data_IF_266146007850
#
_entry.id   IF_266146007850
#
_cell.length_a   1.000
_cell.length_b   1.000
_cell.length_c   1.000
_cell.angle_alpha   90.00
_cell.angle_beta   90.00
_cell.angle_gamma   90.00
#
_symmetry.space_group_name_H-M   'P 1'
#
loop_
_entity.id
_entity.type
_entity.pdbx_description
1 polymer ?
#
# COMPACT_ATOMS: atom_id res chain seq x y z
N UNK A 1 -17.47 -17.14 -9.31
CA UNK A 1 -18.24 -16.00 -9.34
C UNK A 1 -17.23 -14.79 -8.78
N UNK A 2 -16.66 -13.66 -9.12
CA UNK A 2 -16.10 -12.66 -8.73
C UNK A 2 -17.17 -11.78 -7.34
N UNK A 3 -16.38 -11.58 -6.37
CA UNK A 3 -16.42 -11.45 -5.19
C UNK A 3 -16.67 -9.55 -5.85
N UNK A 4 -18.02 -9.09 -5.24
CA UNK A 4 -17.77 -7.57 -5.13
C UNK A 4 -17.73 -7.13 -4.41
N UNK A 5 -16.15 -6.86 -3.52
CA UNK A 5 -15.19 -6.63 -2.46
C UNK A 5 -14.34 -5.20 -2.69
N UNK A 6 -14.89 -5.11 -4.56
CA UNK A 6 -14.72 -3.66 -4.47
C UNK A 6 -15.71 -2.36 -4.75
N UNK A 7 -16.27 -2.42 -3.45
CA UNK A 7 -16.67 -1.15 -3.58
C UNK A 7 -15.56 0.01 -3.26
N UNK A 8 -14.98 0.95 -3.93
CA UNK A 8 -14.33 2.36 -3.53
C UNK A 8 -15.39 3.22 -2.33
N UNK A 9 -14.40 3.24 -0.95
CA UNK A 9 -15.30 3.85 -0.11
C UNK A 9 -16.25 4.84 -0.82
N UNK A 10 -18.05 4.65 -0.68
CA UNK A 10 -18.57 5.97 -1.35
C UNK A 10 -17.90 6.91 -0.19
N UNK A 11 -18.32 8.22 -0.71
CA UNK A 11 -18.11 9.39 0.37
C UNK A 11 -19.53 9.31 1.52
N UNK A 12 -18.47 9.44 2.85
CA UNK A 12 -19.71 9.18 3.74
C UNK A 12 -19.45 10.49 4.60
N UNK A 13 -20.43 11.30 5.36
CA UNK A 13 -20.62 12.70 5.89
C UNK A 13 -19.61 12.40 7.03
N UNK A 14 -19.11 11.50 7.66
CA UNK A 14 -17.84 11.59 9.03
C UNK A 14 -16.57 11.65 8.44
N UNK A 15 -16.49 11.31 7.02
CA UNK A 15 -15.30 10.99 6.32
C UNK A 15 -14.63 12.73 5.67
N UNK A 16 -15.81 13.62 6.33
CA UNK A 16 -15.41 14.68 4.96
C UNK A 16 -14.69 16.10 6.58
N UNK A 17 -13.49 16.52 5.43
CA UNK A 17 -12.32 16.87 6.62
C UNK A 17 -12.47 18.62 6.12
N UNK A 18 -13.17 19.13 5.30
CA UNK A 18 -13.26 20.69 5.07
C UNK A 18 -14.42 20.72 4.96
N UNK A 19 -14.77 22.56 4.69
CA UNK A 19 -16.29 22.85 5.02
C UNK A 19 -16.19 23.21 3.03
N UNK A 20 -15.33 23.16 2.47
CA UNK A 20 -15.14 23.90 1.08
C UNK A 20 -15.11 21.93 0.45
N UNK A 21 -16.16 21.41 0.00
CA UNK A 21 -16.52 19.92 -0.45
C UNK A 21 -16.99 20.04 -1.93
N UNK A 22 -17.26 19.04 -2.61
CA UNK A 22 -18.06 18.72 -3.73
C UNK A 22 -17.85 17.14 -4.16
N UNK A 23 -18.86 16.64 -5.18
CA UNK A 23 -19.13 15.68 -5.41
C UNK A 23 -17.93 15.49 -6.19
N UNK A 24 -16.86 14.88 -6.53
CA UNK A 24 -15.99 14.70 -7.78
C UNK A 24 -16.77 14.28 -9.41
N UNK A 25 -16.42 15.15 -10.11
CA UNK A 25 -16.44 14.37 -11.91
C UNK A 25 -16.13 13.27 -12.37
N UNK A 26 -14.86 13.00 -11.32
CA UNK A 26 -14.13 11.77 -11.65
C UNK A 26 -14.91 10.43 -11.55
N UNK A 27 -16.05 10.48 -10.58
CA UNK A 27 -16.27 8.87 -10.96
C UNK A 27 -17.67 9.19 -9.40
N UNK A 28 -18.47 8.31 -9.72
CA UNK A 28 -19.72 8.05 -8.77
C UNK A 28 -19.34 8.10 -7.28
N UNK A 29 -20.00 8.81 -6.03
CA UNK A 29 -19.31 8.05 -4.83
C UNK A 29 -17.86 8.89 -4.10
N UNK A 30 -17.36 9.75 -5.40
CA UNK A 30 -15.63 10.32 -4.91
C UNK A 30 -16.41 11.71 -4.43
N UNK A 31 -15.61 12.19 -2.78
CA UNK A 31 -15.68 13.66 -2.79
C UNK A 31 -14.59 13.86 -3.40
N UNK A 32 -14.71 15.68 -3.67
CA UNK A 32 -13.23 16.73 -3.69
C UNK A 32 -13.63 17.48 -2.85
N UNK A 33 -12.24 17.73 -1.95
CA UNK A 33 -12.21 18.73 -1.02
C UNK A 33 -11.51 20.02 -1.42
N UNK A 34 -11.47 20.92 -0.44
CA UNK A 34 -10.70 22.56 -0.71
C UNK A 34 -10.33 23.14 -1.90
N UNK A 35 -9.20 23.52 -2.25
CA UNK A 35 -8.87 23.82 -3.68
C UNK A 35 -9.64 22.89 -4.75
N UNK A 36 -9.23 21.74 -4.81
CA UNK A 36 -9.88 20.74 -5.62
C UNK A 36 -11.23 20.89 -5.52
N UNK A 37 -12.15 21.10 -4.71
CA UNK A 37 -13.54 21.24 -5.16
C UNK A 37 -13.74 22.44 -6.22
N UNK A 38 -12.73 23.50 -5.35
CA UNK A 38 -13.08 25.11 -5.96
C UNK A 38 -12.66 24.53 -7.70
N UNK A 39 -11.08 24.52 -8.20
CA UNK A 39 -10.70 23.71 -9.31
C UNK A 39 -12.22 23.20 -9.95
N UNK A 40 -12.49 22.29 -9.74
CA UNK A 40 -13.68 21.66 -10.36
C UNK A 40 -15.36 22.27 -10.84
N UNK A 41 -15.49 23.51 -9.83
CA UNK A 41 -16.30 24.22 -9.82
C UNK A 41 -15.88 25.39 -10.80
N UNK A 42 -14.80 25.45 -11.07
CA UNK A 42 -14.28 26.85 -12.31
C UNK A 42 -13.99 26.12 -13.19
N UNK A 43 -13.70 24.59 -13.50
CA UNK A 43 -13.68 23.30 -14.60
C UNK A 43 -15.19 23.97 -15.11
N UNK A 44 -16.02 23.38 -14.07
CA UNK A 44 -17.53 23.34 -14.97
C UNK A 44 -17.59 24.69 -15.27
N UNK A 45 -17.83 25.58 -14.93
CA UNK A 45 -18.21 27.22 -14.98
C UNK A 45 -17.45 27.72 -16.49
N UNK A 46 -16.43 27.30 -16.94
CA UNK A 46 -15.60 27.53 -18.00
C UNK A 46 -15.64 27.04 -19.38
N UNK A 47 -16.28 25.87 -18.95
CA UNK A 47 -16.19 24.86 -19.82
C UNK A 47 -18.17 24.47 -20.10
N UNK A 48 -18.84 24.87 -19.42
CA UNK A 48 -20.22 24.90 -20.04
C UNK A 48 -20.71 26.46 -20.18
N UNK A 49 -21.20 25.84 -21.67
CA UNK A 49 -21.85 27.45 -22.40
C UNK A 49 -23.05 28.13 -21.70
N UNK A 50 -22.97 29.33 -22.26
CA UNK A 50 -24.34 29.67 -21.66
C UNK A 50 -25.52 29.55 -22.24
N UNK A 51 -26.88 28.96 -21.98
CA UNK A 51 -27.88 28.41 -22.77
C UNK A 51 -28.22 26.71 -22.28
N UNK A 52 -27.11 26.55 -22.17
CA UNK A 52 -27.16 24.78 -21.94
C UNK A 52 -27.51 24.20 -20.98
N UNK A 53 -27.50 24.93 -19.75
CA UNK A 53 -28.46 24.40 -18.44
C UNK A 53 -30.01 25.04 -18.62
N UNK A 54 -30.77 24.50 -18.75
CA UNK A 54 -32.32 24.76 -18.94
C UNK A 54 -33.04 25.20 -17.64
N UNK A 55 -32.65 25.00 -16.71
CA UNK A 55 -33.09 25.21 -15.08
C UNK A 55 -32.45 26.86 -15.11
N UNK A 56 -31.10 27.08 -15.70
CA UNK A 56 -30.14 28.25 -15.45
C UNK A 56 -29.45 28.65 -16.56
N UNK A 57 -30.41 29.82 -17.15
CA UNK A 57 -29.47 30.05 -18.82
C UNK A 57 -28.46 30.87 -18.96
N UNK A 58 -28.48 31.64 -17.82
CA UNK A 58 -27.05 32.76 -17.80
C UNK A 58 -26.09 31.91 -16.85
N UNK A 59 -25.87 30.64 -16.53
CA UNK A 59 -24.83 30.12 -16.11
C UNK A 59 -24.02 29.25 -17.25
N UNK A 60 -22.99 29.82 -16.62
CA UNK A 60 -21.30 29.35 -17.80
C UNK A 60 -20.47 30.48 -18.36
N UNK A 61 -19.88 30.28 -19.27
CA UNK A 61 -18.90 31.05 -19.73
C UNK A 61 -19.40 31.32 -21.79
N UNK A 62 -19.57 32.66 -21.94
CA UNK A 62 -19.88 33.12 -23.56
C UNK A 62 -18.46 32.75 -23.97
N UNK A 63 -17.23 32.11 -23.61
CA UNK A 63 -16.04 32.16 -24.17
C UNK A 63 -15.75 31.53 -25.85
N UNK A 64 -16.61 30.74 -25.94
CA UNK A 64 -16.70 30.29 -27.47
C UNK A 64 -17.64 30.91 -28.61
N UNK A 65 -18.57 32.13 -28.13
CA UNK A 65 -18.88 32.97 -29.02
C UNK A 65 -17.39 33.89 -29.50
N UNK A 66 -16.70 33.90 -29.36
CA UNK A 66 -15.37 34.39 -29.81
C UNK A 66 -14.28 33.70 -30.60
N UNK A 67 -14.34 32.61 -30.79
CA UNK A 67 -13.46 31.76 -31.12
C UNK A 67 -13.05 32.09 -32.68
N UNK A 68 -14.28 31.95 -33.46
CA UNK A 68 -14.26 32.32 -34.82
C UNK A 68 -13.88 33.87 -35.28
N UNK A 69 -13.59 34.80 -34.35
CA UNK A 69 -13.44 36.29 -34.73
C UNK A 69 -11.92 36.64 -34.28
N UNK A 70 -11.50 37.77 -35.04
CA UNK A 70 -9.82 37.77 -35.51
C UNK A 70 -9.23 37.80 -33.98
N UNK A 71 -7.80 37.19 -34.13
CA UNK A 71 -7.27 37.57 -32.28
C UNK A 71 -7.26 38.54 -31.66
N UNK A 72 -7.11 39.42 -32.49
CA UNK A 72 -6.51 41.34 -32.14
C UNK A 72 -7.79 41.21 -31.21
N UNK A 73 -9.21 40.94 -31.73
CA UNK A 73 -10.46 41.39 -30.95
C UNK A 73 -11.28 40.16 -29.77
N UNK A 74 -11.04 39.02 -30.59
CA UNK A 74 -11.41 38.08 -29.85
C UNK A 74 -10.85 37.37 -28.51
N UNK A 75 -9.22 37.57 -28.42
CA UNK A 75 -8.64 37.35 -27.06
C UNK A 75 -8.89 37.93 -26.20
N UNK A 76 -8.70 39.53 -26.54
CA UNK A 76 -9.22 40.10 -25.14
C UNK A 76 -10.82 40.20 -24.57
N UNK A 77 -11.61 39.90 -25.45
CA UNK A 77 -13.23 39.42 -25.14
C UNK A 77 -13.23 37.89 -24.70
N UNK A 78 -12.50 36.82 -24.83
CA UNK A 78 -12.80 36.23 -24.22
C UNK A 78 -12.05 35.90 -22.92
N UNK A 79 -11.21 36.56 -22.33
CA UNK A 79 -10.24 36.86 -21.22
C UNK A 79 -11.56 37.66 -20.24
N UNK A 80 -12.04 38.81 -21.26
CA UNK A 80 -12.97 39.28 -20.28
C UNK A 80 -14.39 38.28 -20.17
N UNK A 81 -15.18 37.18 -20.62
CA UNK A 81 -15.82 36.45 -20.58
C UNK A 81 -15.53 35.47 -19.38
N UNK A 82 -14.19 35.20 -19.52
CA UNK A 82 -13.48 34.26 -18.17
C UNK A 82 -13.62 35.26 -16.72
N UNK A 83 -13.26 36.56 -17.33
CA UNK A 83 -13.66 37.12 -15.55
C UNK A 83 -14.27 37.35 -15.23
N UNK A 84 -15.40 37.76 -16.25
CA UNK A 84 -17.02 37.80 -15.34
C UNK A 84 -17.49 36.76 -15.50
N UNK A 85 -17.17 35.45 -16.17
CA UNK A 85 -17.90 34.47 -15.43
C UNK A 85 -17.37 33.64 -14.33
N UNK A 86 -16.48 33.92 -14.07
CA UNK A 86 -15.67 33.50 -12.52
C UNK A 86 -16.26 34.57 -11.25
N UNK A 87 -16.44 35.42 -11.59
CA UNK A 87 -16.66 36.80 -11.03
C UNK A 87 -18.25 36.63 -10.65
N UNK A 88 -19.06 36.19 -11.25
CA UNK A 88 -20.55 35.77 -10.91
C UNK A 88 -20.75 34.45 -10.24
N UNK A 89 -20.00 33.54 -10.90
CA UNK A 89 -20.24 32.20 -10.32
C UNK A 89 -19.49 31.32 -9.35
N UNK A 90 -18.35 32.41 -9.26
CA UNK A 90 -17.58 31.39 -8.29
C UNK A 90 -17.08 32.39 -7.60
N UNK A 91 -17.42 32.75 -5.91
CA UNK A 91 -17.72 34.26 -5.19
C UNK A 91 -16.26 34.24 -4.27
N UNK A 92 -15.69 32.82 -4.10
CA UNK A 92 -14.67 32.31 -3.62
C UNK A 92 -13.54 32.48 -3.89
N UNK A 93 -13.42 32.88 -5.14
CA UNK A 93 -11.95 33.45 -5.78
C UNK A 93 -12.14 34.74 -6.51
N UNK A 94 -11.00 35.43 -6.32
CA UNK A 94 -10.40 36.52 -7.36
C UNK A 94 -9.75 36.10 -7.97
N UNK A 95 -9.74 36.59 -9.32
CA UNK A 95 -8.82 36.48 -10.40
C UNK A 95 -7.91 37.45 -9.96
N UNK A 96 -6.27 37.32 -10.89
CA UNK A 96 -5.42 37.82 -10.31
C UNK A 96 -4.73 38.21 -11.65
N UNK A 97 -4.48 37.58 -12.71
CA UNK A 97 -3.66 37.45 -14.01
C UNK A 97 -4.41 36.24 -15.15
N UNK A 98 -4.87 36.71 -16.20
CA UNK A 98 -5.05 36.12 -17.46
C UNK A 98 -4.01 36.36 -18.11
N UNK A 99 -3.26 35.69 -18.35
CA UNK A 99 -2.34 35.00 -19.96
C UNK A 99 -2.61 34.34 -20.75
N UNK A 100 -2.50 34.50 -21.71
CA UNK A 100 -2.73 33.79 -23.09
C UNK A 100 -1.27 33.14 -23.48
N UNK A 101 -1.34 32.05 -24.27
CA UNK A 101 -0.79 31.79 -25.46
C UNK A 101 -0.79 31.21 -26.91
N UNK A 102 -0.53 30.65 -27.49
CA UNK A 102 -0.97 30.12 -28.82
C UNK A 102 -0.50 28.91 -28.98
N UNK A 103 -0.98 27.48 -28.89
CA UNK A 103 -0.32 26.21 -28.80
C UNK A 103 -0.39 25.80 -30.91
N UNK A 104 0.18 24.75 -31.41
CA UNK A 104 0.08 24.44 -32.02
C UNK A 104 -1.31 24.01 -32.86
N UNK A 105 -1.44 24.73 -33.92
CA UNK A 105 -2.82 24.56 -34.26
C UNK A 105 -3.64 25.73 -34.17
N UNK A 106 -3.32 26.99 -33.54
CA UNK A 106 -4.00 27.75 -33.14
C UNK A 106 -5.18 28.08 -32.07
N UNK A 107 -4.70 27.36 -31.25
CA UNK A 107 -5.80 26.63 -30.03
C UNK A 107 -5.03 28.11 -29.08
N UNK A 108 -5.96 28.94 -28.71
CA UNK A 108 -5.84 29.74 -27.68
C UNK A 108 -6.00 28.82 -26.61
N UNK A 109 -4.73 29.20 -25.59
CA UNK A 109 -4.85 28.43 -24.10
C UNK A 109 -4.39 29.93 -23.37
N UNK A 110 -5.83 29.67 -22.21
CA UNK A 110 -5.73 30.52 -21.25
C UNK A 110 -4.60 30.10 -19.54
N UNK A 111 -3.90 30.62 -19.37
CA UNK A 111 -3.54 30.73 -17.92
C UNK A 111 -3.97 31.78 -17.42
N UNK A 112 -4.86 31.05 -15.98
CA UNK A 112 -5.84 31.80 -15.27
C UNK A 112 -5.19 32.02 -13.62
N UNK A 113 -4.56 32.87 -13.58
CA UNK A 113 -3.77 32.53 -11.71
C UNK A 113 -4.76 33.39 -11.11
N UNK A 114 -4.82 32.54 -10.18
CA UNK A 114 -6.46 33.06 -9.12
C UNK A 114 -6.25 33.38 -7.32
N UNK A 115 -6.95 34.06 -6.23
CA UNK A 115 -6.22 33.84 -5.33
C UNK A 115 -7.96 33.60 -4.28
N UNK A 116 -7.78 33.10 -3.55
CA UNK A 116 -9.24 32.74 -2.51
C UNK A 116 -9.14 34.13 -2.10
N UNK A 117 -10.25 33.92 -1.23
CA UNK A 117 -11.22 35.50 -0.98
C UNK A 117 -10.41 35.20 0.72
N UNK A 118 -10.45 34.59 1.48
CA UNK A 118 -10.22 34.59 2.40
C UNK A 118 -8.53 33.84 2.97
N UNK A 119 -7.56 33.65 1.37
CA UNK A 119 -6.61 33.18 2.33
C UNK A 119 -5.58 33.58 0.85
N UNK A 120 -4.43 34.02 1.28
CA UNK A 120 -3.34 34.51 0.73
C UNK A 120 -2.84 32.96 -0.27
N UNK A 121 -3.41 32.24 -0.61
CA UNK A 121 -3.41 31.10 -1.24
C UNK A 121 -3.65 31.40 -2.68
N UNK A 122 -2.70 31.30 -3.58
CA UNK A 122 -2.12 31.75 -5.09
C UNK A 122 -2.40 30.52 -5.68
N UNK A 123 -3.53 30.18 -6.77
CA UNK A 123 -3.75 29.03 -7.40
C UNK A 123 -3.42 29.27 -8.64
N UNK A 124 -2.99 28.24 -9.55
CA UNK A 124 -3.47 28.63 -11.43
C UNK A 124 -4.27 27.46 -11.93
N UNK A 125 -4.84 27.87 -12.90
CA UNK A 125 -5.86 26.78 -13.81
C UNK A 125 -5.92 27.24 -15.25
N UNK A 126 -5.47 26.23 -16.60
CA UNK A 126 -5.06 26.15 -17.72
C UNK A 126 -6.71 26.01 -18.74
N UNK A 127 -7.08 26.76 -19.27
CA UNK A 127 -8.21 26.39 -20.33
C UNK A 127 -7.98 26.70 -21.58
N UNK A 128 -7.97 25.07 -22.02
CA UNK A 128 -7.27 24.72 -23.30
C UNK A 128 -8.63 24.58 -23.99
N UNK A 129 -8.82 25.38 -25.08
CA UNK A 129 -10.07 25.32 -25.49
C UNK A 129 -10.66 23.89 -26.34
N UNK A 130 -9.58 23.04 -26.86
CA UNK A 130 -9.79 21.85 -27.19
C UNK A 130 -9.73 20.45 -25.88
N UNK A 131 -9.30 20.83 -24.94
CA UNK A 131 -9.06 19.76 -23.84
C UNK A 131 -9.69 20.35 -22.88
N UNK A 132 -10.26 21.42 -22.59
CA UNK A 132 -10.74 21.91 -21.46
C UNK A 132 -10.27 22.36 -20.00
N UNK A 133 -10.39 22.06 -19.35
CA UNK A 133 -9.65 22.64 -18.22
C UNK A 133 -8.47 21.63 -17.41
N UNK A 134 -7.35 22.35 -17.27
CA UNK A 134 -6.51 21.44 -16.67
C UNK A 134 -5.94 22.26 -15.95
N UNK A 135 -4.94 21.73 -14.86
CA UNK A 135 -4.52 22.99 -13.92
C UNK A 135 -3.23 22.34 -13.61
N UNK A 136 -2.49 24.06 -13.64
CA UNK A 136 -1.29 24.08 -14.19
C UNK A 136 0.21 23.76 -13.20
N UNK A 137 -0.35 22.70 -12.24
CA UNK A 137 0.46 22.42 -11.37
C UNK A 137 0.02 20.67 -10.94
N UNK A 138 -0.95 19.90 -12.05
CA UNK A 138 -1.60 18.66 -11.13
C UNK A 138 -1.26 17.71 -12.67
N UNK A 139 -0.72 18.02 -13.87
CA UNK A 139 -0.50 16.68 -14.85
C UNK A 139 0.93 16.31 -14.89
N UNK A 140 1.41 17.13 -14.24
CA UNK A 140 3.02 16.64 -14.11
C UNK A 140 2.84 14.85 -13.16
N UNK A 141 3.24 14.19 -13.93
CA UNK A 141 3.66 12.76 -13.30
C UNK A 141 4.95 12.56 -12.66
N UNK A 142 5.65 12.57 -11.76
CA UNK A 142 6.55 11.87 -11.23
C UNK A 142 6.49 10.49 -11.68
N UNK A 143 7.32 9.86 -12.62
CA UNK A 143 7.81 8.77 -12.88
C UNK A 143 8.79 7.85 -11.63
N UNK A 144 8.40 7.09 -10.90
CA UNK A 144 9.77 6.61 -9.61
C UNK A 144 9.79 5.24 -10.42
N UNK A 145 11.33 5.18 -10.56
CA UNK A 145 11.35 3.28 -11.18
C UNK A 145 12.59 2.69 -10.14
N UNK A 146 12.03 1.27 -9.68
CA UNK A 146 13.00 0.51 -8.84
C UNK A 146 13.53 -0.33 -9.58
N UNK A 147 14.49 -1.30 -10.45
CA UNK A 147 15.19 -2.18 -10.95
C UNK A 147 14.97 -3.21 -9.90
N UNK A 148 15.02 -4.35 -10.45
CA UNK A 148 15.36 -6.16 -9.43
C UNK A 148 16.64 -6.02 -9.39
N UNK A 149 17.07 -6.24 -8.33
CA UNK A 149 18.77 -6.85 -8.31
C UNK A 149 18.58 -8.24 -8.54
N UNK A 150 19.79 -8.23 -9.46
CA UNK A 150 20.02 -9.81 -9.62
C UNK A 150 19.74 -10.60 -8.14
N UNK A 151 19.51 -11.84 -7.92
CA UNK A 151 18.99 -12.74 -6.90
C UNK A 151 19.02 -14.05 -7.43
N UNK A 152 20.73 -14.55 -7.57
CA UNK A 152 20.73 -15.82 -8.21
C UNK A 152 20.62 -16.64 -6.63
N UNK A 153 20.82 -16.30 -5.99
CA UNK A 153 20.72 -17.13 -3.99
C UNK A 153 19.73 -16.85 -3.47
N UNK A 154 18.19 -16.65 -4.28
CA UNK A 154 16.66 -16.74 -3.60
C UNK A 154 16.46 -16.04 -2.22
N UNK A 155 17.64 -14.86 -2.21
CA UNK A 155 17.26 -14.27 -1.12
C UNK A 155 15.77 -13.01 -1.04
N UNK A 156 15.26 -12.90 -0.25
CA UNK A 156 14.24 -12.14 0.09
C UNK A 156 14.27 -10.23 -0.56
N UNK A 157 12.99 -9.89 -1.11
CA UNK A 157 13.41 -8.87 -1.37
C UNK A 157 12.71 -7.84 -0.85
N UNK A 158 13.23 -6.46 -0.65
CA UNK A 158 12.79 -5.16 0.02
C UNK A 158 12.99 -4.08 -1.07
N UNK A 159 11.86 -3.12 -0.54
CA UNK A 159 11.12 -2.19 -1.07
C UNK A 159 11.65 -0.72 -0.40
N UNK A 160 12.42 0.33 -0.74
CA UNK A 160 12.44 1.71 0.00
C UNK A 160 11.29 2.68 -0.69
N UNK A 161 10.68 3.79 -0.43
CA UNK A 161 9.93 4.68 -0.69
C UNK A 161 10.50 6.08 -0.01
N UNK A 162 11.20 6.86 -0.68
CA UNK A 162 11.11 8.01 0.27
C UNK A 162 10.29 9.11 -0.42
N UNK A 163 9.59 9.70 0.03
CA UNK A 163 9.01 10.81 -0.27
C UNK A 163 9.29 12.46 0.36
N UNK A 164 9.93 13.37 -0.45
CA UNK A 164 10.20 14.58 0.28
C UNK A 164 11.14 14.55 0.80
N UNK A 165 12.10 13.62 0.74
CA UNK A 165 13.46 13.37 2.09
C UNK A 165 12.52 12.18 3.40
N UNK A 166 11.60 12.17 3.31
CA UNK A 166 11.20 11.28 4.33
C UNK A 166 10.20 9.75 3.51
N UNK A 167 10.93 9.05 4.55
CA UNK A 167 10.19 7.18 4.43
C UNK A 167 8.63 7.24 4.68
N UNK A 168 8.22 6.55 4.03
CA UNK A 168 6.89 6.97 3.95
C UNK A 168 6.32 5.57 4.55
N UNK A 169 5.37 5.69 5.31
CA UNK A 169 4.73 4.44 5.85
C UNK A 169 3.26 4.02 5.26
N UNK A 170 2.86 3.16 5.55
CA UNK A 170 3.89 2.08 6.62
C UNK A 170 4.87 1.44 6.17
N UNK A 171 5.97 1.00 7.08
CA UNK A 171 7.42 0.22 6.75
C UNK A 171 7.19 -0.93 5.94
N UNK A 172 8.01 -1.56 5.32
CA UNK A 172 7.58 -2.66 4.51
C UNK A 172 8.46 -3.60 5.59
N UNK A 173 8.18 -4.71 5.44
CA UNK A 173 8.36 -5.94 6.22
C UNK A 173 9.87 -5.86 7.01
N UNK A 174 10.29 -6.40 7.96
CA UNK A 174 11.70 -6.06 8.24
C UNK A 174 12.56 -7.56 7.87
N UNK A 175 11.88 -8.66 7.61
CA UNK A 175 11.99 -10.17 6.66
C UNK A 175 12.11 -9.75 5.27
N UNK A 176 11.82 -9.17 4.76
CA UNK A 176 11.42 -8.52 3.01
C UNK A 176 10.24 -9.65 2.78
N UNK A 177 10.53 -9.97 1.41
CA UNK A 177 8.99 -10.46 0.80
C UNK A 177 10.43 -11.89 -0.24
N UNK A 178 9.01 -12.81 -0.46
CA UNK A 178 10.13 -14.20 -0.65
C UNK A 178 10.36 -13.89 -2.62
N UNK A 179 9.12 -13.18 -2.49
CA UNK A 179 9.42 -13.11 -4.49
C UNK A 179 8.66 -11.66 -4.67
N UNK A 180 9.64 -10.83 -5.68
CA UNK A 180 8.75 -9.88 -6.53
C UNK A 180 7.31 -9.16 -6.47
N UNK A 181 6.56 -10.40 -6.75
CA UNK A 181 5.57 -10.15 -7.27
C UNK A 181 4.62 -10.57 -5.55
N UNK A 182 5.29 -11.16 -4.69
CA UNK A 182 4.58 -10.73 -3.19
C UNK A 182 4.90 -9.10 -2.63
N UNK A 183 6.15 -8.90 -3.43
CA UNK A 183 6.68 -7.52 -3.12
C UNK A 183 5.53 -6.19 -3.59
N UNK A 184 5.35 -6.76 -4.85
CA UNK A 184 4.29 -5.59 -5.45
C UNK A 184 2.76 -5.81 -5.11
N UNK A 185 2.40 -6.66 -4.33
CA UNK A 185 1.18 -7.24 -4.20
C UNK A 185 0.77 -5.77 -2.81
N UNK A 186 2.04 -6.40 -1.96
CA UNK A 186 2.31 -5.61 -0.75
C UNK A 186 2.50 -3.58 -0.70
N UNK A 187 3.26 -3.76 -1.68
CA UNK A 187 3.28 -2.21 -2.14
C UNK A 187 1.63 -1.30 -2.89
N UNK A 188 1.19 -2.07 -3.61
CA UNK A 188 -0.19 -1.57 -4.01
C UNK A 188 -1.09 -1.67 -3.35
N UNK A 189 -1.23 -2.65 -2.10
CA UNK A 189 -1.96 -2.43 -0.85
C UNK A 189 -1.67 -1.45 -0.34
N UNK A 190 -0.50 -1.31 0.06
CA UNK A 190 0.08 -0.29 1.25
C UNK A 190 0.21 1.40 0.68
N UNK A 191 0.99 1.10 -0.17
CA UNK A 191 1.05 2.79 -1.32
C UNK A 191 0.46 2.78 -2.30
N UNK A 192 -0.33 2.01 -2.77
CA UNK A 192 -1.66 2.63 -3.95
C UNK A 192 -1.90 3.25 -4.43
N UNK A 193 -2.41 4.73 -2.76
CA UNK A 193 -2.89 5.90 -3.14
C UNK A 193 -1.65 6.93 -3.33
N UNK A 194 -0.97 6.44 -3.49
CA UNK A 194 0.70 7.41 -3.69
C UNK A 194 0.52 7.64 -5.62
N UNK A 195 -0.20 6.24 -6.33
CA UNK A 195 -0.35 6.46 -7.79
C UNK A 195 -0.33 5.40 -8.16
N UNK A 196 -0.31 5.39 -9.56
CA UNK A 196 -0.63 4.00 -10.52
C UNK A 196 0.65 2.92 -10.38
N UNK A 197 0.56 2.04 -10.12
CA UNK A 197 1.52 1.21 -9.90
C UNK A 197 1.57 0.16 -11.03
N UNK A 198 2.99 0.22 -11.50
CA UNK A 198 3.14 -0.75 -13.18
C UNK A 198 4.21 -1.97 -12.71
N UNK A 199 4.21 -3.15 -12.43
CA UNK A 199 5.23 -4.25 -12.49
C UNK A 199 5.67 -4.61 -13.83
N UNK A 200 6.75 -4.30 -14.23
CA UNK A 200 7.51 -4.72 -15.79
C UNK A 200 8.30 -6.41 -15.44
N UNK A 201 8.89 -6.96 -15.96
CA UNK A 201 9.89 -7.29 -16.28
C UNK A 201 10.99 -7.66 -15.72
N UNK A 202 11.40 -6.63 -15.34
CA UNK A 202 13.03 -6.24 -14.70
C UNK A 202 12.70 -4.67 -13.80
N UNK A 203 11.75 -4.27 -13.38
CA UNK A 203 11.42 -3.19 -12.53
C UNK A 203 9.49 -2.49 -12.29
N UNK A 204 9.94 -2.08 -11.12
CA UNK A 204 8.72 -1.39 -10.58
C UNK A 204 8.55 -0.05 -11.25
N UNK A 205 7.45 0.25 -11.32
CA UNK A 205 7.15 1.79 -12.12
C UNK A 205 6.31 1.85 -11.08
N UNK A 206 6.00 3.66 -10.66
CA UNK A 206 5.33 4.38 -10.15
C UNK A 206 4.97 5.77 -10.85
N UNK A 207 4.06 5.93 -11.35
CA UNK A 207 3.61 7.19 -11.69
C UNK A 207 2.63 7.79 -10.73
N UNK A 208 3.06 8.78 -10.12
CA UNK A 208 2.90 9.88 -9.27
C UNK A 208 2.48 11.63 -9.24
N UNK A 209 1.44 11.81 -8.71
CA UNK A 209 1.19 13.49 -8.72
C UNK A 209 2.65 14.15 -8.21
N UNK A 210 3.16 15.06 -9.36
CA UNK A 210 3.87 16.15 -8.56
C UNK A 210 3.95 17.07 -7.33
N UNK A 211 2.59 17.24 -7.83
CA UNK A 211 1.64 19.17 -6.49
C UNK A 211 2.49 18.04 -5.03
N UNK A 212 2.96 19.00 -4.40
CA UNK A 212 3.55 18.76 -3.21
C UNK A 212 4.59 17.89 -2.89
N UNK A 213 5.14 17.78 -4.01
CA UNK A 213 6.55 16.63 -4.05
C UNK A 213 7.95 17.20 -4.12
N UNK A 214 8.84 17.14 -3.26
CA UNK A 214 9.94 17.65 -2.80
C UNK A 214 10.74 16.92 -3.35
N UNK A 215 12.04 16.88 -4.02
CA UNK A 215 13.26 16.53 -3.90
C UNK A 215 13.89 16.29 -2.58
N UNK A 216 14.19 15.01 -2.38
CA UNK A 216 14.40 13.47 -2.93
C UNK A 216 13.38 12.72 -2.82
N UNK A 217 12.72 12.50 -3.43
CA UNK A 217 11.41 11.57 -4.08
C UNK A 217 12.35 10.03 -4.48
N UNK A 218 12.49 9.05 -4.27
CA UNK A 218 13.01 8.09 -4.64
C UNK A 218 12.24 6.59 -4.38
N UNK A 219 12.45 5.56 -5.00
CA UNK A 219 11.65 4.53 -5.21
C UNK A 219 13.35 3.57 -5.48
N UNK A 220 13.52 1.91 -4.35
CA UNK A 220 14.56 1.21 -4.65
C UNK A 220 13.96 0.02 -4.08
N UNK A 221 14.79 -1.12 -5.13
CA UNK A 221 14.01 -2.47 -4.46
C UNK A 221 15.83 -2.76 -4.02
N UNK A 222 16.02 -3.61 -3.23
CA UNK A 222 17.19 -4.25 -2.30
C UNK A 222 16.94 -5.64 -2.31
N UNK A 223 17.59 -6.69 -2.39
CA UNK A 223 17.68 -7.58 -1.53
C UNK A 223 18.46 -8.27 -0.31
N UNK A 224 17.83 -8.45 0.63
CA UNK A 224 17.93 -8.94 2.16
C UNK A 224 18.97 -10.00 1.67
N UNK A 225 20.14 -10.23 2.47
CA UNK A 225 20.77 -11.16 2.32
C UNK A 225 20.30 -11.90 3.91
N UNK A 226 19.67 -12.50 3.94
CA UNK A 226 19.00 -12.83 4.62
C UNK A 226 18.35 -14.80 4.28
N UNK A 227 18.66 -15.37 5.14
CA UNK A 227 17.64 -16.95 4.75
C UNK A 227 17.26 -17.61 5.93
N UNK A 228 15.64 -17.49 5.40
CA UNK A 228 14.83 -18.40 6.62
C UNK A 228 14.25 -19.81 6.35
N UNK A 229 14.66 -20.54 7.00
CA UNK A 229 14.41 -21.64 6.99
C UNK A 229 12.98 -22.18 8.30
N UNK A 230 12.50 -23.19 7.97
CA UNK A 230 11.43 -23.49 9.27
C UNK A 230 11.01 -24.80 9.13
N UNK A 231 10.60 -25.43 10.13
CA UNK A 231 10.23 -26.94 10.72
C UNK A 231 9.28 -26.84 11.51
N UNK A 232 8.37 -27.81 11.12
CA UNK A 232 6.26 -28.19 11.80
C UNK A 232 6.88 -28.41 12.63
N UNK A 233 7.00 -27.94 13.85
CA UNK A 233 6.06 -28.46 15.58
C UNK A 233 5.22 -29.49 14.92
N UNK A 234 5.41 -31.06 15.78
CA UNK A 234 4.99 -31.98 15.59
C UNK A 234 3.77 -32.30 16.86
N UNK A 235 2.69 -32.58 17.10
CA UNK A 235 2.01 -32.32 18.25
C UNK A 235 2.67 -33.97 19.35
N UNK A 236 2.96 -33.71 20.57
CA UNK A 236 3.58 -34.53 21.35
C UNK A 236 2.75 -35.17 21.63
N UNK A 237 2.84 -36.46 22.39
CA UNK A 237 1.99 -37.55 23.12
C UNK A 237 2.92 -37.34 24.58
N UNK A 238 2.11 -38.27 25.28
CA UNK A 238 2.87 -38.31 26.99
C UNK A 238 3.77 -39.43 27.21
N UNK A 239 5.42 -38.40 27.33
CA UNK A 239 6.41 -38.81 27.56
C UNK A 239 7.18 -38.31 26.50
N UNK A 240 6.42 -37.99 25.29
CA UNK A 240 7.67 -37.19 24.07
C UNK A 240 8.20 -36.31 24.36
N UNK A 241 9.40 -36.21 23.40
CA UNK A 241 9.82 -34.58 23.62
C UNK A 241 10.32 -34.43 22.27
N UNK A 242 10.51 -33.57 21.99
CA UNK A 242 11.06 -32.80 20.43
C UNK A 242 12.66 -33.41 20.04
N UNK A 243 12.81 -33.80 18.99
CA UNK A 243 13.88 -33.98 18.32
C UNK A 243 14.67 -32.48 17.48
N UNK A 244 15.47 -32.05 17.55
CA UNK A 244 15.60 -31.29 16.43
C UNK A 244 17.23 -30.95 15.93
N UNK A 245 17.28 -31.35 14.92
CA UNK A 245 18.67 -31.66 14.11
C UNK A 245 18.64 -29.74 12.82
N UNK A 246 20.03 -29.89 12.96
CA UNK A 246 20.32 -28.46 12.22
C UNK A 246 21.63 -28.51 11.47
N UNK A 247 21.31 -28.55 10.13
CA UNK A 247 22.61 -28.39 9.33
C UNK A 247 23.22 -26.92 9.13
N UNK A 248 24.10 -26.52 9.13
CA UNK A 248 24.69 -24.97 8.72
C UNK A 248 25.86 -25.62 7.21
N UNK A 249 25.40 -25.31 6.40
CA UNK A 249 26.34 -25.65 5.03
C UNK A 249 26.73 -26.98 5.09
N UNK A 250 25.58 -28.22 4.79
CA UNK A 250 25.56 -29.37 5.22
C UNK A 250 26.45 -30.16 6.59
N UNK A 251 26.58 -28.84 7.49
CA UNK A 251 27.54 -30.15 8.46
C UNK A 251 26.63 -29.87 9.66
N UNK A 252 26.12 -30.91 10.84
CA UNK A 252 25.25 -30.78 11.75
C UNK A 252 25.53 -29.42 12.40
N UNK A 253 25.31 -28.95 13.10
CA UNK A 253 25.13 -27.34 14.16
C UNK A 253 25.47 -28.44 15.22
N UNK A 254 26.60 -28.12 16.21
CA UNK A 254 27.22 -28.46 17.35
C UNK A 254 26.73 -27.25 18.31
N UNK A 255 26.15 -27.66 19.92
CA UNK A 255 25.80 -28.46 20.20
C UNK A 255 24.60 -29.32 19.83
N UNK A 256 24.35 -30.75 19.91
CA UNK A 256 23.38 -31.87 19.42
C UNK A 256 22.28 -31.50 20.21
N UNK A 257 21.19 -31.13 20.30
CA UNK A 257 20.27 -31.06 20.68
C UNK A 257 19.39 -32.26 22.26
N UNK A 258 19.09 -31.95 23.02
CA UNK A 258 19.69 -32.98 24.44
C UNK A 258 17.81 -33.92 23.86
N UNK A 259 17.47 -35.03 24.33
CA UNK A 259 15.93 -35.36 24.11
C UNK A 259 15.01 -35.50 25.26
N UNK A 260 14.99 -34.28 25.88
CA UNK A 260 14.17 -33.68 27.06
C UNK A 260 13.72 -32.64 26.59
N UNK A 261 13.55 -32.17 25.74
CA UNK A 261 12.56 -31.25 25.29
C UNK A 261 11.26 -31.28 24.98
N UNK A 262 10.55 -30.81 25.81
CA UNK A 262 8.93 -31.37 26.07
C UNK A 262 7.76 -30.39 25.94
N UNK A 263 8.79 -28.96 25.65
CA UNK A 263 7.78 -27.52 25.23
C UNK A 263 8.50 -26.88 24.73
N UNK A 264 7.56 -26.85 23.32
CA UNK A 264 8.01 -25.55 22.73
C UNK A 264 8.22 -24.63 23.13
N UNK A 265 8.41 -24.02 24.36
CA UNK A 265 9.21 -23.03 24.83
C UNK A 265 10.46 -23.31 25.51
N UNK A 266 10.64 -24.40 25.82
CA UNK A 266 11.81 -25.13 26.06
C UNK A 266 12.84 -25.54 24.79
N UNK A 267 12.13 -25.89 23.79
CA UNK A 267 13.07 -25.92 22.52
C UNK A 267 13.52 -24.51 21.83
N UNK A 268 12.46 -23.37 21.95
CA UNK A 268 13.13 -22.11 21.25
C UNK A 268 14.09 -21.71 22.10
N UNK A 269 14.12 -21.99 23.94
CA UNK A 269 15.04 -21.52 24.25
C UNK A 269 16.76 -22.11 24.34
N UNK A 270 16.67 -23.19 24.22
CA UNK A 270 17.79 -24.16 23.85
C UNK A 270 18.45 -23.34 22.36
N UNK A 271 17.31 -24.07 21.40
CA UNK A 271 18.09 -23.66 20.25
C UNK A 271 18.19 -21.89 20.06
N UNK A 272 17.82 -20.94 20.91
CA UNK A 272 18.36 -19.57 20.70
C UNK A 272 19.78 -19.57 21.44
N UNK A 273 19.73 -20.43 23.02
CA UNK A 273 21.10 -20.16 23.72
C UNK A 273 22.24 -21.12 22.70
N UNK A 274 21.94 -21.92 22.15
CA UNK A 274 23.21 -23.26 21.36
C UNK A 274 23.41 -22.43 20.21
N UNK A 275 21.97 -21.85 19.46
CA UNK A 275 22.65 -22.01 17.30
C UNK A 275 22.12 -20.11 17.67
N UNK A 276 22.18 -19.68 18.82
CA UNK A 276 21.59 -17.86 18.21
C UNK A 276 22.99 -17.34 17.68
N UNK A 277 24.00 -18.01 17.48
CA UNK A 277 25.04 -17.03 16.30
C UNK A 277 25.08 -17.32 15.02
N UNK A 278 24.08 -18.58 14.46
CA UNK A 278 23.70 -19.11 13.07
C UNK A 278 22.40 -18.32 12.68
N UNK A 279 21.68 -18.31 13.75
CA UNK A 279 20.50 -17.67 13.50
C UNK A 279 19.55 -16.94 14.19
N UNK A 280 18.47 -16.17 14.11
CA UNK A 280 17.76 -15.34 15.08
C UNK A 280 16.78 -16.41 15.32
N UNK A 281 15.87 -16.98 16.33
CA UNK A 281 15.08 -18.08 16.31
C UNK A 281 13.28 -17.65 16.54
N UNK A 282 12.28 -18.27 16.63
CA UNK A 282 11.40 -17.81 16.77
C UNK A 282 9.90 -18.88 16.59
N UNK A 283 8.97 -19.21 17.69
CA UNK A 283 7.80 -19.74 17.26
C UNK A 283 6.79 -18.73 16.07
N UNK A 284 6.20 -19.49 15.15
CA UNK A 284 5.48 -19.02 14.67
C UNK A 284 4.02 -19.81 14.34
N UNK A 285 2.93 -19.48 14.40
CA UNK A 285 1.74 -20.23 13.85
C UNK A 285 1.43 -20.53 12.52
N UNK A 286 0.51 -21.50 12.44
CA UNK A 286 0.34 -21.80 10.55
C UNK A 286 -1.31 -21.27 10.59
N UNK A 287 -1.65 -20.81 9.99
CA UNK A 287 -2.99 -20.02 9.52
C UNK A 287 -3.70 -22.03 8.93
N UNK A 288 -4.37 -22.28 9.57
CA UNK A 288 -4.99 -23.49 8.65
C UNK A 288 -6.08 -23.11 8.13
N UNK A 289 -6.17 -23.55 6.99
CA UNK A 289 -7.33 -23.69 5.76
C UNK A 289 -8.36 -25.18 6.13
N UNK A 290 -9.04 -24.30 6.78
CA UNK A 290 -10.46 -25.11 7.10
C UNK A 290 -11.40 -24.17 7.26
N UNK A 291 -12.67 -24.50 5.95
CA UNK A 291 -13.69 -23.90 5.64
C UNK A 291 -14.77 -24.86 7.37
N UNK A 292 -15.48 -24.53 8.20
CA UNK A 292 -16.38 -24.17 9.22
C UNK A 292 -17.42 -25.33 8.64
N UNK A 293 -17.22 -26.53 8.90
CA UNK A 293 -17.91 -27.48 8.49
C UNK A 293 -19.13 -27.03 9.89
N UNK A 294 -20.40 -26.61 9.30
CA UNK A 294 -21.55 -26.36 10.31
C UNK A 294 -22.10 -28.46 10.31
N UNK A 295 -22.02 -28.84 11.21
CA UNK A 295 -23.10 -29.90 10.63
C UNK A 295 -24.18 -29.27 10.99
N UNK A 296 -25.59 -29.51 10.60
CA UNK A 296 -27.04 -29.19 10.34
C UNK A 296 -27.62 -30.58 11.52
N UNK A 297 -27.06 -30.54 12.44
CA UNK A 297 -27.78 -31.45 13.84
C UNK A 297 -27.39 -31.16 14.87
N UNK A 298 -28.25 -30.06 15.50
CA UNK A 298 -28.20 -29.85 17.05
C UNK A 298 -28.46 -30.92 17.57
N UNK A 299 -27.57 -32.25 18.00
CA UNK A 299 -26.94 -33.37 18.83
C UNK A 299 -25.49 -33.27 20.02
N UNK A 300 -25.97 -32.86 20.75
CA UNK A 300 -24.94 -33.09 21.76
C UNK A 300 -24.12 -34.26 21.53
N UNK A 301 -22.99 -33.24 21.17
CA UNK A 301 -21.28 -33.56 21.41
C UNK A 301 -20.79 -32.35 21.28
N UNK A 302 -20.18 -31.47 22.41
CA UNK A 302 -19.29 -30.14 21.94
C UNK A 302 -17.82 -30.84 21.49
N UNK A 303 -17.94 -31.23 20.38
CA UNK A 303 -16.80 -31.47 19.63
C UNK A 303 -15.87 -30.34 19.71
N UNK A 304 -14.80 -30.60 20.60
CA UNK A 304 -13.55 -29.70 20.37
C UNK A 304 -12.80 -30.29 19.83
N UNK A 305 -12.96 -30.95 18.49
CA UNK A 305 -11.76 -30.91 17.75
C UNK A 305 -11.51 -29.53 16.92
N UNK A 306 -11.61 -28.84 17.74
CA UNK A 306 -10.87 -27.39 17.42
C UNK A 306 -9.64 -27.25 16.66
N UNK A 307 -9.85 -27.40 15.30
CA UNK A 307 -8.80 -26.48 14.32
C UNK A 307 -7.59 -26.68 14.77
N UNK A 308 -7.19 -27.72 14.90
CA UNK A 308 -5.32 -27.88 15.30
C UNK A 308 -4.29 -26.53 15.03
N UNK A 309 -4.26 -25.69 16.04
CA UNK A 309 -3.26 -24.94 15.70
C UNK A 309 -1.95 -24.88 15.58
N UNK A 310 -1.20 -25.36 14.57
CA UNK A 310 -0.27 -26.08 13.68
C UNK A 310 1.19 -24.60 14.10
N UNK A 311 1.77 -25.17 14.84
CA UNK A 311 3.18 -24.77 15.15
C UNK A 311 4.62 -24.57 14.27
N UNK A 312 5.08 -23.81 13.76
CA UNK A 312 6.40 -24.33 13.26
C UNK A 312 7.59 -23.31 13.90
N UNK A 313 8.55 -23.54 14.03
CA UNK A 313 9.95 -23.02 14.49
C UNK A 313 10.87 -22.84 13.27
N UNK A 314 10.99 -21.55 13.26
CA UNK A 314 11.88 -20.62 12.42
C UNK A 314 12.76 -20.15 12.88
N UNK A 315 14.07 -20.00 11.81
CA UNK A 315 15.30 -19.55 11.98
C UNK A 315 15.44 -18.53 10.88
N UNK A 316 16.24 -17.47 11.36
CA UNK A 316 16.57 -16.16 10.34
C UNK A 316 18.06 -15.89 10.45
N UNK A 317 18.48 -16.24 9.36
CA UNK A 317 20.00 -16.01 9.22
C UNK A 317 20.50 -14.56 8.36
N UNK A 318 21.40 -14.12 9.00
CA UNK A 318 21.92 -13.11 7.82
C UNK A 318 23.18 -12.74 7.27
N UNK A 319 23.71 -14.36 7.46
CA UNK A 319 25.03 -14.61 7.24
C UNK A 319 25.04 -15.14 5.48
N UNK A 320 26.03 -14.41 4.89
CA UNK A 320 25.99 -14.67 3.40
C UNK A 320 26.61 -16.02 2.99
N UNK A 321 25.99 -16.55 2.28
CA UNK A 321 26.25 -17.92 1.76
C UNK A 321 25.67 -19.29 2.54
N UNK A 322 24.52 -19.02 3.70
CA UNK A 322 24.21 -19.89 4.75
C UNK A 322 23.27 -20.56 3.76
N UNK A 323 23.07 -22.19 3.80
CA UNK A 323 22.38 -22.63 3.36
C UNK A 323 21.58 -23.45 5.02
N UNK A 324 20.99 -23.16 5.53
CA UNK A 324 20.57 -24.08 6.86
C UNK A 324 19.13 -25.50 6.32
N UNK A 325 19.50 -26.38 6.91
CA UNK A 325 18.16 -27.15 7.14
C UNK A 325 18.27 -27.69 8.28
N UNK A 326 16.65 -27.33 8.58
CA UNK A 326 16.33 -27.57 9.81
C UNK A 326 14.94 -28.73 9.91
N UNK A 327 15.18 -29.92 10.88
CA UNK A 327 14.30 -31.21 10.93
C UNK A 327 14.11 -30.88 12.21
N UNK A 328 12.75 -30.77 12.53
CA UNK A 328 11.99 -31.02 13.69
C UNK A 328 10.91 -32.28 14.14
N UNK A 329 11.65 -33.65 14.67
CA UNK A 329 11.11 -35.35 15.14
C UNK A 329 10.67 -35.44 16.71
N UNK A 330 10.24 -36.04 16.85
CA UNK A 330 9.46 -36.71 18.14
C UNK A 330 10.97 -37.77 18.77
N UNK A 331 10.78 -37.86 19.47
CA UNK A 331 11.76 -39.22 20.59
C UNK A 331 11.05 -39.55 21.64
N UNK A 332 10.99 -40.42 22.44
CA UNK A 332 10.84 -41.04 23.25
C UNK A 332 11.61 -40.91 24.60
N UNK A 333 11.11 -39.81 25.29
CA UNK A 333 12.16 -39.22 26.69
C UNK A 333 12.50 -39.97 27.39
N UNK A 334 13.23 -40.63 28.12
CA UNK A 334 13.78 -41.59 29.31
C UNK A 334 12.72 -41.39 30.22
N UNK A 335 11.39 -42.52 30.09
CA UNK A 335 10.47 -43.06 31.28
C UNK A 335 11.22 -43.05 32.57
N UNK A 336 11.26 -42.05 33.73
CA UNK A 336 12.29 -42.65 34.91
C UNK A 336 10.65 -43.30 35.33
N UNK A 337 10.90 -44.70 35.17
CA UNK A 337 9.84 -45.47 36.49
C UNK A 337 10.38 -45.78 37.90
N UNK A 338 10.15 -44.91 38.75
CA UNK A 338 10.09 -45.37 40.18
C UNK A 338 9.14 -46.26 40.74
N UNK A 339 9.90 -47.73 40.32
CA UNK A 339 9.86 -49.09 40.59
C UNK A 339 9.05 -49.37 41.91
N UNK A 340 8.46 -48.12 42.73
CA UNK A 340 8.34 -48.32 43.82
C UNK A 340 6.82 -47.90 44.40
N UNK A 341 5.77 -47.29 43.34
CA UNK A 341 4.80 -46.54 43.34
C UNK A 341 3.28 -46.39 42.56
N UNK A 342 3.90 -47.08 41.22
CA UNK A 342 2.90 -47.25 40.06
C UNK A 342 1.85 -45.80 39.99
N UNK A 343 2.35 -44.75 40.89
CA UNK A 343 1.62 -43.12 40.98
C UNK A 343 2.38 -42.25 39.70
N UNK A 344 1.78 -41.80 38.45
CA UNK A 344 2.38 -40.69 38.05
C UNK A 344 2.21 -39.15 39.15
N UNK A 345 2.80 -38.76 39.12
CA UNK A 345 2.81 -37.64 39.97
C UNK A 345 3.54 -36.51 39.65
N UNK A 346 3.52 -35.76 38.93
CA UNK A 346 4.45 -34.35 38.46
C UNK A 346 4.47 -33.39 39.76
N UNK A 347 6.06 -33.31 39.90
CA UNK A 347 5.94 -32.39 40.94
C UNK A 347 6.90 -30.79 40.63
N UNK A 348 6.02 -30.18 40.76
CA UNK A 348 6.60 -28.82 40.59
C UNK A 348 8.25 -28.22 41.52
N UNK A 349 9.23 -27.95 41.12
CA UNK A 349 10.22 -27.39 42.02
C UNK A 349 10.43 -26.09 40.99
#
# INVERSE_FOLDING_TARGET
MPSWSYLAAMADINTIDNPVWGLSTLGYGVLVEGLASIRQCLGIILTTSKGTDPLRPDFGCDIYEYIDIPEVTGVPNMKRAIVEAIAIWETRVKVKNVSHYMKSEYNPVFEITYSLVDEELIDRLILDLKVGVTSSTDDQEIILQAYYPPNPKGYPYQIAFIKSGAQVAPLPRPNGYASVQELFSWAQTNWGFYGRWNMLADRFVMYMKAAGVKPPTTLAISVLPITTFYAILPDLGPGEAYSVSFKVNGEDAAPVAPDDLVTPGALLAWVQDNWGAHASWGIEWIDGIGEPVFSDEFSEEFDTDATGVQYRLVGVSNVDGFEGELIIGKVIGPVFTDEMSGELTVKRQ
#
